data_IF_630800252029
#
_entry.id   IF_630800252029
#
_cell.length_a   1.000
_cell.length_b   1.000
_cell.length_c   1.000
_cell.angle_alpha   90.00
_cell.angle_beta   90.00
_cell.angle_gamma   90.00
#
_symmetry.space_group_name_H-M   'P 1'
#
loop_
_entity.id
_entity.type
_entity.pdbx_description
1 polymer ?
#
# COMPACT_ATOMS: atom_id res chain seq x y z
N UNK A 1 -21.88 -13.12 34.27
CA UNK A 1 -20.40 -13.58 35.10
C UNK A 1 -19.86 -13.90 33.93
N UNK A 2 -18.95 -13.53 34.06
CA UNK A 2 -17.88 -13.79 32.95
C UNK A 2 -16.49 -14.20 33.62
N UNK A 3 -16.09 -15.12 33.65
CA UNK A 3 -15.08 -15.87 34.19
C UNK A 3 -13.96 -15.34 33.98
N UNK A 4 -13.11 -14.98 34.38
CA UNK A 4 -11.28 -14.25 34.58
C UNK A 4 -10.55 -15.51 33.90
N UNK A 5 -10.36 -15.28 32.29
CA UNK A 5 -9.53 -15.91 31.79
C UNK A 5 -7.80 -16.05 31.77
N UNK A 6 -7.91 -15.88 33.35
CA UNK A 6 -6.30 -16.11 33.61
C UNK A 6 -5.96 -17.29 34.66
N UNK A 7 -4.75 -17.21 34.75
CA UNK A 7 -3.92 -18.33 35.10
C UNK A 7 -3.08 -17.33 35.63
N UNK A 8 -3.34 -17.79 37.43
CA UNK A 8 -1.83 -16.52 38.56
C UNK A 8 -1.34 -17.35 39.30
N UNK A 9 -0.15 -17.68 39.92
CA UNK A 9 0.38 -18.42 40.43
C UNK A 9 1.25 -17.23 41.41
N UNK A 10 1.16 -17.06 42.38
CA UNK A 10 1.75 -16.29 43.51
C UNK A 10 2.31 -16.65 44.58
N UNK A 11 3.65 -16.13 45.20
CA UNK A 11 4.10 -16.04 46.43
C UNK A 11 5.34 -15.50 46.26
N UNK A 12 5.05 -14.85 47.96
CA UNK A 12 6.44 -13.81 48.20
C UNK A 12 6.37 -12.33 47.83
N UNK A 13 5.61 -12.10 46.51
CA UNK A 13 5.63 -11.05 46.05
C UNK A 13 5.95 -10.95 44.70
N UNK A 14 6.50 -12.47 44.44
CA UNK A 14 6.69 -13.25 43.11
C UNK A 14 5.45 -13.91 42.02
N UNK A 15 5.44 -13.62 41.19
CA UNK A 15 4.00 -14.20 40.12
C UNK A 15 4.51 -14.45 38.68
N UNK A 16 3.44 -15.76 38.48
CA UNK A 16 3.52 -16.39 37.24
C UNK A 16 2.35 -16.07 36.79
N UNK A 17 2.03 -15.51 35.27
CA UNK A 17 0.53 -15.03 34.95
C UNK A 17 0.77 -15.53 33.61
N UNK A 18 -0.58 -15.92 32.79
CA UNK A 18 -1.23 -16.44 31.63
C UNK A 18 -2.13 -15.52 31.27
N UNK A 19 -2.01 -14.57 30.80
CA UNK A 19 -3.42 -13.39 30.16
C UNK A 19 -3.25 -13.16 28.95
N UNK A 20 -4.30 -13.06 28.19
CA UNK A 20 -4.43 -12.59 26.37
C UNK A 20 -3.47 -13.34 25.72
N UNK A 21 -2.40 -14.48 25.79
CA UNK A 21 -1.88 -15.26 24.97
C UNK A 21 -0.54 -14.32 25.27
N UNK A 22 -0.04 -13.39 26.56
CA UNK A 22 0.89 -13.59 26.89
C UNK A 22 1.32 -14.13 28.38
N UNK A 23 2.71 -14.30 28.65
CA UNK A 23 3.24 -15.28 29.91
C UNK A 23 3.97 -13.99 30.29
N UNK A 24 3.89 -13.77 31.70
CA UNK A 24 5.05 -12.72 32.30
C UNK A 24 5.07 -13.63 33.62
N UNK A 25 6.14 -13.51 33.92
CA UNK A 25 7.55 -13.86 34.76
C UNK A 25 7.71 -12.62 35.61
N UNK A 26 7.70 -12.86 36.99
CA UNK A 26 8.23 -11.77 38.00
C UNK A 26 8.51 -12.05 39.17
N UNK A 27 9.74 -11.65 39.67
CA UNK A 27 10.32 -11.95 41.10
C UNK A 27 10.70 -10.57 41.64
N UNK A 28 10.64 -10.11 42.86
CA UNK A 28 11.44 -9.02 43.53
C UNK A 28 13.31 -9.51 43.42
N UNK A 29 13.37 -10.53 43.54
CA UNK A 29 14.65 -10.76 43.75
C UNK A 29 15.42 -11.48 42.55
N UNK A 30 16.22 -12.97 42.52
CA UNK A 30 16.58 -13.92 41.72
C UNK A 30 15.11 -14.38 40.73
N UNK A 31 15.35 -14.50 39.81
CA UNK A 31 15.02 -15.65 39.15
C UNK A 31 16.29 -16.17 37.84
N UNK A 32 16.46 -17.42 38.71
CA UNK A 32 17.30 -18.52 37.52
C UNK A 32 16.65 -19.44 36.91
N UNK A 33 17.69 -19.44 35.54
CA UNK A 33 17.70 -20.30 34.71
C UNK A 33 18.25 -21.46 35.15
N UNK A 34 18.15 -23.06 35.00
CA UNK A 34 19.26 -23.58 35.14
C UNK A 34 18.54 -24.49 33.84
N UNK A 35 19.66 -24.44 32.57
CA UNK A 35 18.95 -25.21 31.25
C UNK A 35 20.10 -25.54 30.66
N UNK A 36 20.56 -26.92 30.05
CA UNK A 36 21.73 -26.79 28.86
C UNK A 36 21.06 -26.16 27.67
N UNK A 37 19.82 -25.50 27.28
CA UNK A 37 20.09 -24.83 26.43
C UNK A 37 18.38 -24.28 26.60
N UNK A 38 18.40 -22.93 25.71
CA UNK A 38 17.60 -22.30 26.32
C UNK A 38 17.34 -21.46 24.33
N UNK A 39 16.66 -22.03 23.98
CA UNK A 39 16.14 -21.37 22.34
C UNK A 39 15.84 -20.41 22.33
N UNK A 40 16.41 -18.77 22.08
CA UNK A 40 14.95 -17.85 22.10
C UNK A 40 15.14 -17.82 20.63
N UNK A 41 14.21 -18.13 19.53
CA UNK A 41 13.86 -17.67 18.56
C UNK A 41 13.13 -16.92 18.35
N UNK A 42 13.94 -15.69 17.58
CA UNK A 42 12.38 -14.32 17.39
C UNK A 42 11.45 -14.55 16.37
N UNK A 43 10.45 -13.77 16.30
CA UNK A 43 9.30 -13.85 15.49
C UNK A 43 9.81 -14.52 14.21
N UNK A 44 9.08 -15.84 14.02
CA UNK A 44 9.35 -16.41 12.40
C UNK A 44 9.31 -15.18 11.33
N UNK A 45 9.99 -14.51 11.29
CA UNK A 45 9.66 -14.16 9.97
C UNK A 45 9.32 -14.91 8.46
N UNK A 46 8.35 -14.59 8.24
CA UNK A 46 7.54 -15.11 6.78
C UNK A 46 8.58 -14.01 5.94
N UNK A 47 9.09 -14.83 4.61
CA UNK A 47 9.45 -13.95 3.94
C UNK A 47 8.25 -14.06 3.04
N UNK A 48 7.48 -12.64 2.84
CA UNK A 48 6.33 -12.56 1.94
C UNK A 48 7.07 -12.18 0.60
N UNK A 49 7.53 -13.27 -0.27
CA UNK A 49 7.11 -13.00 -1.55
C UNK A 49 6.70 -11.35 -2.08
N UNK A 50 7.89 -10.46 -2.43
CA UNK A 50 7.33 -9.24 -2.49
C UNK A 50 6.48 -9.26 -3.88
N UNK A 51 4.92 -9.01 -4.33
CA UNK A 51 4.24 -9.27 -5.31
C UNK A 51 5.26 -8.47 -6.25
N UNK A 52 5.69 -9.15 -7.16
CA UNK A 52 6.54 -8.30 -8.25
C UNK A 52 5.19 -7.29 -8.93
N UNK A 53 5.32 -6.31 -8.96
CA UNK A 53 4.83 -4.67 -9.22
C UNK A 53 4.97 -4.94 -10.56
N UNK A 54 3.56 -5.34 -12.06
CA UNK A 54 3.79 -5.42 -13.05
C UNK A 54 4.79 -4.58 -13.80
N UNK A 55 5.52 -4.50 -14.54
CA UNK A 55 6.39 -3.35 -14.63
C UNK A 55 5.38 -2.67 -16.06
N UNK A 56 5.74 -1.56 -15.46
CA UNK A 56 4.73 -0.29 -16.93
C UNK A 56 6.24 -0.59 -17.75
N UNK A 57 6.01 -1.44 -18.70
CA UNK A 57 6.67 -1.55 -20.02
C UNK A 57 6.59 -0.40 -20.97
N UNK A 58 8.04 -0.15 -21.68
CA UNK A 58 7.67 0.31 -22.82
C UNK A 58 9.34 1.61 -22.59
N UNK A 59 9.54 2.09 -24.01
CA UNK A 59 11.26 2.89 -23.98
C UNK A 59 10.58 4.45 -23.93
N UNK A 60 9.74 4.86 -24.07
CA UNK A 60 8.87 6.34 -24.52
C UNK A 60 7.41 5.98 -23.67
N UNK A 61 7.53 6.96 -22.98
CA UNK A 61 5.91 7.55 -21.98
C UNK A 61 5.42 8.32 -22.35
N UNK A 62 4.53 8.86 -22.49
CA UNK A 62 3.57 10.01 -22.54
C UNK A 62 2.08 10.14 -21.88
N UNK A 63 2.20 11.39 -21.47
CA UNK A 63 1.03 11.89 -20.70
C UNK A 63 0.71 13.25 -21.34
N UNK A 64 -0.79 14.03 -21.42
CA UNK A 64 -1.32 15.00 -21.37
C UNK A 64 -1.40 15.84 -20.01
N UNK A 65 -1.53 16.57 -20.08
CA UNK A 65 -1.78 17.92 -18.81
C UNK A 65 -2.97 19.17 -19.27
N UNK A 66 -4.14 19.31 -19.18
CA UNK A 66 -5.13 19.79 -19.10
C UNK A 66 -5.02 21.31 -18.49
N UNK A 67 -4.68 21.97 -19.04
CA UNK A 67 -5.00 23.83 -17.77
C UNK A 67 -5.72 24.07 -19.34
N UNK A 68 -6.31 25.29 -18.45
CA UNK A 68 -7.30 26.64 -19.17
C UNK A 68 -5.93 27.79 -19.62
N UNK A 69 -6.59 28.78 -20.22
CA UNK A 69 -5.72 29.97 -20.48
C UNK A 69 -4.84 30.59 -19.24
N UNK A 70 -5.33 30.41 -18.22
CA UNK A 70 -4.97 30.97 -16.79
C UNK A 70 -4.17 30.13 -16.01
N UNK A 71 -4.08 29.22 -16.47
CA UNK A 71 -2.97 27.57 -15.81
C UNK A 71 -3.99 26.26 -15.04
N UNK A 72 -5.41 26.86 -14.60
CA UNK A 72 -5.98 26.08 -14.03
C UNK A 72 -5.90 24.46 -14.75
N UNK A 73 -5.82 23.52 -13.89
CA UNK A 73 -5.87 22.18 -14.54
C UNK A 73 -7.48 21.97 -14.41
N UNK A 74 -7.91 21.53 -15.45
CA UNK A 74 -9.04 20.46 -16.00
C UNK A 74 -8.97 19.24 -15.02
N UNK A 75 -9.43 19.35 -13.82
CA UNK A 75 -9.39 18.27 -13.08
C UNK A 75 -10.32 17.23 -12.96
N UNK A 76 -10.55 15.79 -12.88
CA UNK A 76 -11.45 14.75 -12.81
C UNK A 76 -12.35 14.66 -14.41
N UNK A 77 -11.82 15.40 -15.15
CA UNK A 77 -12.43 15.38 -16.76
C UNK A 77 -12.37 14.50 -17.10
N UNK A 78 -13.35 14.00 -17.91
CA UNK A 78 -13.18 12.77 -18.78
C UNK A 78 -12.59 13.21 -20.41
N UNK A 79 -11.64 12.53 -20.96
CA UNK A 79 -10.77 12.59 -22.02
C UNK A 79 -11.05 11.29 -22.86
N UNK A 80 -10.31 11.30 -23.73
CA UNK A 80 -10.50 10.28 -25.29
C UNK A 80 -9.01 10.21 -26.05
N UNK A 81 -8.30 9.27 -25.77
CA UNK A 81 -6.44 9.31 -26.67
C UNK A 81 -7.16 8.17 -28.03
N UNK A 82 -6.39 9.17 -28.94
CA UNK A 82 -6.64 8.57 -30.74
C UNK A 82 -5.45 7.92 -30.58
N UNK A 83 -4.95 6.67 -31.25
CA UNK A 83 -4.13 6.30 -31.36
C UNK A 83 -3.75 6.00 -33.51
N UNK A 84 -2.74 5.65 -33.72
CA UNK A 84 -2.10 6.10 -34.82
C UNK A 84 -2.97 4.91 -35.54
N UNK A 85 -2.85 3.33 -35.11
CA UNK A 85 -3.61 2.66 -35.67
C UNK A 85 -5.53 2.83 -35.93
N UNK A 86 -5.94 3.70 -35.62
CA UNK A 86 -7.24 4.04 -35.10
C UNK A 86 -8.51 3.74 -34.14
N UNK A 87 -7.16 3.05 -32.96
CA UNK A 87 -8.03 2.37 -31.50
C UNK A 87 -8.31 3.76 -30.76
N UNK A 88 -8.77 3.72 -29.87
CA UNK A 88 -8.82 4.67 -28.54
C UNK A 88 -9.22 3.73 -27.81
N UNK A 89 -8.83 4.82 -26.52
CA UNK A 89 -9.07 4.70 -25.13
C UNK A 89 -9.72 6.20 -24.28
N UNK A 90 -10.54 5.94 -23.48
CA UNK A 90 -10.95 7.01 -22.17
C UNK A 90 -10.24 6.81 -21.19
N UNK A 91 -10.53 8.14 -20.49
CA UNK A 91 -10.18 8.32 -18.82
C UNK A 91 -10.57 9.35 -18.20
N UNK A 92 -9.98 9.90 -17.28
CA UNK A 92 -10.34 10.74 -15.94
C UNK A 92 -8.84 11.50 -15.52
N UNK A 93 -9.04 12.80 -15.77
CA UNK A 93 -7.99 13.49 -15.60
C UNK A 93 -7.56 13.43 -13.91
N UNK A 94 -6.62 13.50 -13.05
CA UNK A 94 -5.88 13.41 -11.97
C UNK A 94 -6.55 14.92 -11.58
N UNK A 95 -6.64 15.43 -9.82
CA UNK A 95 -6.22 16.63 -9.29
C UNK A 95 -5.66 17.48 -10.36
N UNK A 96 -4.72 17.04 -10.62
CA UNK A 96 -3.66 18.27 -11.25
C UNK A 96 -4.19 18.54 -12.69
N UNK A 97 -4.79 17.86 -13.40
CA UNK A 97 -5.25 17.98 -15.24
C UNK A 97 -4.42 16.84 -15.92
N UNK A 98 -3.76 16.20 -15.12
CA UNK A 98 -2.65 14.56 -16.00
C UNK A 98 -3.60 13.38 -16.42
N UNK A 99 -3.42 13.31 -17.95
CA UNK A 99 -3.63 12.11 -18.05
C UNK A 99 -2.98 11.00 -17.05
N UNK A 100 -3.61 9.27 -17.58
CA UNK A 100 -3.36 8.41 -17.17
C UNK A 100 -1.62 8.18 -18.13
N UNK A 101 -0.68 8.06 -17.62
CA UNK A 101 0.72 7.98 -18.28
C UNK A 101 0.87 6.11 -19.16
N UNK A 102 0.44 6.92 -20.76
CA UNK A 102 0.68 5.77 -21.61
C UNK A 102 2.23 4.97 -22.20
N UNK A 103 2.62 3.97 -22.01
CA UNK A 103 3.96 3.75 -22.37
C UNK A 103 3.59 2.44 -23.88
N UNK A 104 5.23 2.95 -24.37
CA UNK A 104 5.38 2.64 -26.10
C UNK A 104 6.72 2.17 -26.12
N UNK A 105 6.68 1.36 -27.17
CA UNK A 105 8.21 0.68 -26.99
C UNK A 105 8.59 1.28 -28.49
N UNK A 106 7.96 2.38 -28.98
CA UNK A 106 8.76 3.61 -30.10
C UNK A 106 7.78 4.52 -29.79
N UNK A 107 8.44 5.58 -30.89
CA UNK A 107 7.71 6.99 -30.61
C UNK A 107 6.22 6.94 -31.25
N UNK A 108 4.89 7.50 -30.56
CA UNK A 108 4.01 7.73 -31.57
C UNK A 108 3.17 9.06 -31.35
N UNK A 109 2.27 9.43 -32.78
CA UNK A 109 1.46 10.85 -32.61
C UNK A 109 -0.04 10.30 -32.15
N UNK A 110 0.19 10.61 -30.51
CA UNK A 110 -1.34 10.32 -30.23
C UNK A 110 -2.24 12.08 -30.23
N UNK A 111 -2.99 12.04 -30.35
CA UNK A 111 -4.25 13.25 -30.00
C UNK A 111 -5.10 12.33 -28.76
N UNK A 112 -5.29 13.74 -27.86
CA UNK A 112 -6.05 13.88 -26.30
C UNK A 112 -7.12 15.34 -26.65
N UNK A 113 -8.54 14.52 -26.56
CA UNK A 113 -9.80 15.05 -26.50
C UNK A 113 -9.74 15.15 -25.10
N UNK A 114 -10.40 16.20 -24.80
CA UNK A 114 -10.92 16.77 -23.05
C UNK A 114 -12.09 17.05 -23.59
N UNK A 115 -13.04 15.81 -22.76
CA UNK A 115 -14.28 16.57 -22.66
C UNK A 115 -14.68 17.55 -21.57
N UNK A 116 -15.17 18.54 -22.50
CA UNK A 116 -15.58 20.17 -21.41
C UNK A 116 -17.37 19.49 -21.49
N UNK A 117 -17.86 19.69 -20.07
CA UNK A 117 -19.10 19.79 -20.26
C UNK A 117 -20.11 21.15 -20.79
N UNK A 118 -20.49 20.97 -22.14
CA UNK A 118 -21.18 22.37 -23.20
C UNK A 118 -22.05 23.18 -21.80
N UNK A 119 -21.11 24.50 -22.12
CA UNK A 119 -21.97 25.89 -21.23
C UNK A 119 -23.18 25.88 -21.61
N UNK A 120 -24.33 25.26 -21.33
CA UNK A 120 -25.62 25.86 -21.89
C UNK A 120 -26.01 26.99 -21.84
#
# INVERSE_FOLDING_TARGET
MAAEKEILLTSGGAYIKIRDGNIYLHGPGIIEHKAASFPFKGPTSLSYAMPHLPKLEGNYNLRFHFVDDDGVPYANKEYTLFFPDGSSTTGVTDENGYTLTEYFDFPEKIRAHLKLDQLG
#
